data_IF_610338954137
#
_entry.id   IF_610338954137
#
_cell.length_a   1.000
_cell.length_b   1.000
_cell.length_c   1.000
_cell.angle_alpha   90.00
_cell.angle_beta   90.00
_cell.angle_gamma   90.00
#
_symmetry.space_group_name_H-M   'P 1'
#
loop_
_entity.id
_entity.type
_entity.pdbx_description
1 polymer ?
#
# COMPACT_ATOMS: atom_id res chain seq x y z
N UNK A 1 -20.64 -8.16 -5.90
CA UNK A 1 -19.40 -7.76 -6.66
C UNK A 1 -18.86 -7.06 -5.77
N UNK A 2 -17.95 -7.26 -4.89
CA UNK A 2 -16.79 -6.94 -4.26
C UNK A 2 -15.89 -6.45 -5.59
N UNK A 3 -16.04 -5.29 -5.47
CA UNK A 3 -14.91 -4.49 -6.19
C UNK A 3 -13.40 -4.84 -5.24
N UNK A 4 -12.97 -5.76 -5.63
CA UNK A 4 -11.40 -6.37 -5.77
C UNK A 4 -10.72 -4.64 -6.10
N UNK A 5 -10.20 -4.14 -4.87
CA UNK A 5 -9.95 -2.69 -4.21
C UNK A 5 -8.13 -3.23 -4.89
N UNK A 6 -7.71 -2.50 -6.33
CA UNK A 6 -7.52 -3.38 -7.30
C UNK A 6 -5.62 -2.12 -6.75
N UNK A 7 -6.02 -1.42 -5.93
CA UNK A 7 -5.08 -0.78 -5.02
C UNK A 7 -4.72 -1.46 -3.98
N UNK A 8 -4.91 -2.97 -3.44
CA UNK A 8 -5.29 -2.81 -2.22
C UNK A 8 -3.75 -3.85 -1.51
N UNK A 9 -3.14 -3.02 -1.66
CA UNK A 9 -1.48 -3.59 -1.70
C UNK A 9 -0.23 -3.02 -1.10
N UNK A 10 0.30 -3.37 -0.03
CA UNK A 10 0.99 -2.71 0.85
C UNK A 10 2.02 -1.78 0.75
N UNK A 11 2.03 -1.76 -0.81
CA UNK A 11 2.87 -0.78 -1.60
C UNK A 11 1.90 0.49 -1.52
N UNK A 12 0.79 0.82 -1.67
CA UNK A 12 0.44 2.02 -2.04
C UNK A 12 -0.59 2.63 0.04
N UNK A 13 -0.07 1.95 1.09
CA UNK A 13 -0.08 1.96 2.66
C UNK A 13 0.38 3.07 2.71
N UNK A 14 0.19 3.80 3.88
CA UNK A 14 0.43 4.91 4.69
C UNK A 14 1.92 4.24 5.25
N UNK A 15 1.75 3.61 5.65
CA UNK A 15 2.78 2.61 6.79
C UNK A 15 4.11 1.99 5.52
N UNK A 16 4.00 1.54 4.30
CA UNK A 16 4.93 0.85 3.88
C UNK A 16 5.73 1.54 4.03
N UNK A 17 7.65 1.27 4.41
CA UNK A 17 8.57 1.82 4.51
C UNK A 17 9.63 1.01 3.84
N UNK A 18 10.57 1.95 2.80
CA UNK A 18 11.70 1.42 1.98
C UNK A 18 12.66 1.61 2.87
N UNK A 19 13.46 0.68 3.13
CA UNK A 19 14.64 0.37 4.05
C UNK A 19 15.78 0.18 3.05
N UNK A 20 17.04 1.20 2.17
CA UNK A 20 17.87 0.96 1.54
C UNK A 20 18.98 0.71 2.65
N UNK A 21 19.26 -0.75 3.05
CA UNK A 21 20.64 -1.03 3.74
C UNK A 21 21.92 -1.18 2.86
N UNK A 22 22.71 -1.34 3.29
CA UNK A 22 24.14 -1.72 2.89
C UNK A 22 24.42 -3.06 1.80
N UNK A 23 22.96 -4.35 2.20
CA UNK A 23 23.19 -5.49 1.21
C UNK A 23 21.98 -5.13 0.54
N UNK A 24 21.08 -3.95 0.09
CA UNK A 24 20.19 -4.06 -0.65
C UNK A 24 18.89 -3.50 -0.22
N UNK A 25 17.39 -3.45 -1.05
CA UNK A 25 16.54 -3.30 -0.36
C UNK A 25 15.55 -3.74 0.28
N UNK A 26 15.14 -3.71 1.91
CA UNK A 26 14.35 -4.28 2.32
C UNK A 26 12.86 -3.33 2.78
N UNK A 27 11.70 -3.97 2.58
CA UNK A 27 10.71 -3.00 2.55
C UNK A 27 10.14 -3.71 4.09
N UNK A 28 9.77 -2.43 5.16
CA UNK A 28 8.90 -3.05 6.53
C UNK A 28 7.94 -2.24 6.38
N UNK A 29 6.66 -2.58 7.06
CA UNK A 29 5.59 -1.95 8.03
C UNK A 29 5.92 -1.22 9.41
N UNK A 30 5.63 0.13 9.16
CA UNK A 30 5.92 0.91 10.23
C UNK A 30 4.66 0.32 11.52
N UNK A 31 3.51 0.11 10.99
CA UNK A 31 2.53 -0.27 11.58
C UNK A 31 2.75 -1.64 12.46
N UNK A 32 3.11 -2.91 12.29
CA UNK A 32 3.27 -3.85 12.15
C UNK A 32 4.81 -4.17 12.56
N UNK A 33 5.63 -3.31 11.96
CA UNK A 33 6.92 -4.03 12.51
C UNK A 33 8.03 -4.72 11.96
N UNK A 34 6.74 -5.92 11.01
CA UNK A 34 7.42 -6.59 10.35
C UNK A 34 7.82 -6.35 8.36
N UNK A 35 8.92 -7.11 8.00
CA UNK A 35 9.46 -7.20 6.67
C UNK A 35 7.86 -7.40 6.10
N UNK A 36 7.89 -6.52 4.55
CA UNK A 36 6.88 -6.96 3.91
C UNK A 36 7.31 -6.77 2.71
N UNK A 37 6.16 -7.29 2.00
CA UNK A 37 6.29 -6.80 0.08
C UNK A 37 5.42 -5.47 -0.48
N UNK A 38 5.69 -4.95 -1.97
CA UNK A 38 4.71 -4.23 -2.07
C UNK A 38 3.83 -5.24 -2.91
N UNK A 39 3.99 -6.37 -3.33
CA UNK A 39 2.68 -7.04 -3.88
C UNK A 39 1.61 -8.08 -2.36
N UNK A 40 1.98 -7.53 -0.90
CA UNK A 40 1.02 -8.21 -0.49
C UNK A 40 -0.41 -7.86 0.18
N UNK A 41 -1.12 -8.05 0.26
CA UNK A 41 -2.55 -7.61 0.21
C UNK A 41 -3.11 -7.59 1.84
N UNK A 42 -2.25 -7.05 3.09
CA UNK A 42 -2.85 -6.97 4.01
C UNK A 42 -4.41 -6.41 4.41
N UNK A 43 -4.87 -7.15 5.10
CA UNK A 43 -6.34 -6.79 6.06
C UNK A 43 -6.37 -5.54 6.54
N UNK A 44 -5.18 -4.88 7.43
CA UNK A 44 -4.97 -3.84 7.48
C UNK A 44 -4.03 -3.03 6.68
N UNK A 45 -5.13 -2.44 5.58
CA UNK A 45 -4.58 -1.75 4.49
C UNK A 45 -5.06 -0.11 4.52
N UNK A 46 -4.32 1.23 4.95
CA UNK A 46 -4.61 2.56 4.58
C UNK A 46 -4.37 3.06 3.37
N UNK A 47 -5.18 3.43 2.32
CA UNK A 47 -4.51 4.14 2.03
C UNK A 47 -3.86 5.55 1.71
N UNK A 48 -2.80 6.11 1.17
CA UNK A 48 -2.36 7.22 1.40
C UNK A 48 -3.09 8.36 0.74
N UNK A 49 -3.34 9.52 0.65
CA UNK A 49 -3.87 10.87 0.08
C UNK A 49 -4.22 10.57 -1.40
N UNK A 50 -2.68 10.42 -1.86
CA UNK A 50 -2.58 10.39 -3.18
C UNK A 50 -3.57 9.32 -3.88
N UNK A 51 -3.29 8.05 -3.03
CA UNK A 51 -4.35 6.85 -3.43
C UNK A 51 -5.80 7.50 -3.55
N UNK A 52 -6.03 7.92 -2.33
CA UNK A 52 -7.32 8.09 -2.00
C UNK A 52 -8.14 8.89 -3.14
N UNK A 53 -7.27 10.15 -3.43
CA UNK A 53 -7.71 11.08 -4.36
C UNK A 53 -7.68 10.24 -6.22
N UNK A 54 -6.79 9.04 -6.71
CA UNK A 54 -6.81 8.23 -7.31
C UNK A 54 -7.94 7.61 -7.37
N UNK A 55 -8.60 6.84 -6.68
CA UNK A 55 -9.73 6.42 -6.24
C UNK A 55 -10.85 7.17 -6.62
N UNK A 56 -11.20 7.83 -6.10
CA UNK A 56 -12.10 8.94 -5.97
C UNK A 56 -11.96 9.53 -7.82
N UNK A 57 -11.10 9.85 -8.20
CA UNK A 57 -10.90 10.12 -9.84
C UNK A 57 -11.52 9.20 -10.26
N UNK A 58 -11.29 7.96 -9.96
CA UNK A 58 -11.72 6.43 -11.19
C UNK A 58 -13.17 6.09 -10.69
N UNK A 59 -13.75 6.97 -9.27
CA UNK A 59 -15.12 6.84 -9.40
C UNK A 59 -15.82 7.39 -10.11
N UNK A 60 -15.28 9.01 -10.15
CA UNK A 60 -15.64 9.81 -10.95
C UNK A 60 -15.75 9.90 -12.53
N UNK A 61 -15.16 9.02 -12.96
CA UNK A 61 -15.18 8.25 -14.57
C UNK A 61 -16.58 7.51 -14.47
N UNK A 62 -16.89 7.14 -13.91
CA UNK A 62 -18.12 5.89 -14.02
C UNK A 62 -19.68 6.88 -14.15
#
# INVERSE_FOLDING_TARGET
METENAYHCCATCIHFRVEKGTGGVSYRCSRLTYETRPDYRFQCWTPTEKVKRLMEARKSQR
#
